data_IF_183778743339
#
_entry.id   IF_183778743339
#
_cell.length_a   1.000
_cell.length_b   1.000
_cell.length_c   1.000
_cell.angle_alpha   90.00
_cell.angle_beta   90.00
_cell.angle_gamma   90.00
#
_symmetry.space_group_name_H-M   'P 1'
#
loop_
_entity.id
_entity.type
_entity.pdbx_description
1 polymer ?
#
# COMPACT_ATOMS: atom_id res chain seq x y z
N UNK A 1 -25.47 44.32 -20.52
CA UNK A 1 -24.57 42.37 -20.13
C UNK A 1 -23.17 43.00 -20.18
N UNK A 2 -22.71 42.77 -18.36
CA UNK A 2 -21.64 43.24 -18.29
C UNK A 2 -20.79 42.20 -18.93
N UNK A 3 -19.87 42.32 -19.58
CA UNK A 3 -18.87 41.24 -20.14
C UNK A 3 -17.59 41.05 -18.92
N UNK A 4 -17.61 41.77 -17.98
CA UNK A 4 -16.43 41.33 -17.28
C UNK A 4 -16.94 40.20 -16.10
N UNK A 5 -18.56 40.29 -16.40
CA UNK A 5 -18.89 38.97 -15.76
C UNK A 5 -18.92 37.80 -16.04
N UNK A 6 -19.19 37.86 -17.73
CA UNK A 6 -18.79 36.58 -18.59
C UNK A 6 -17.38 35.89 -18.33
N UNK A 7 -16.34 36.69 -18.36
CA UNK A 7 -15.00 36.48 -18.32
C UNK A 7 -14.47 35.93 -16.84
N UNK A 8 -15.51 36.39 -15.96
CA UNK A 8 -14.99 35.81 -14.58
C UNK A 8 -15.70 34.74 -14.43
N UNK A 9 -17.12 34.26 -15.03
CA UNK A 9 -17.89 32.91 -14.92
C UNK A 9 -16.52 31.74 -15.86
N UNK A 10 -15.98 32.18 -16.65
CA UNK A 10 -15.30 31.60 -17.97
C UNK A 10 -13.79 31.16 -16.85
N UNK A 11 -13.46 31.69 -15.78
CA UNK A 11 -11.95 31.47 -14.93
C UNK A 11 -12.13 30.36 -14.32
N UNK A 12 -13.75 30.63 -13.29
CA UNK A 12 -14.01 29.39 -12.35
C UNK A 12 -14.25 28.09 -13.14
N UNK A 13 -14.31 27.89 -14.43
CA UNK A 13 -15.13 26.93 -15.18
C UNK A 13 -13.24 25.90 -15.64
N UNK A 14 -11.89 26.27 -15.12
CA UNK A 14 -11.33 25.62 -15.92
C UNK A 14 -10.17 24.68 -15.18
N UNK A 15 -10.77 24.66 -13.44
CA UNK A 15 -10.07 23.41 -12.96
C UNK A 15 -10.29 21.49 -13.16
N UNK A 16 -10.29 21.75 -14.76
CA UNK A 16 -10.38 20.36 -15.23
C UNK A 16 -8.61 19.90 -14.85
N UNK A 17 -9.18 18.60 -13.67
CA UNK A 17 -8.18 17.81 -13.18
C UNK A 17 -7.45 17.23 -14.55
N UNK A 18 -6.18 17.05 -14.64
CA UNK A 18 -4.79 16.81 -15.94
C UNK A 18 -5.13 15.25 -15.33
N UNK A 19 -6.94 14.85 -16.11
CA UNK A 19 -6.54 13.22 -16.22
C UNK A 19 -5.42 12.46 -16.64
N UNK A 20 -5.29 12.70 -18.03
CA UNK A 20 -4.28 12.24 -18.56
C UNK A 20 -2.66 12.55 -18.02
N UNK A 21 -2.89 12.97 -17.33
CA UNK A 21 -1.31 13.81 -16.23
C UNK A 21 -1.30 12.33 -15.06
N UNK A 22 -2.10 12.28 -14.93
CA UNK A 22 -2.63 11.73 -13.62
C UNK A 22 -2.18 10.03 -14.14
N UNK A 23 -2.78 9.62 -15.59
CA UNK A 23 -2.65 8.57 -15.67
C UNK A 23 -1.21 7.94 -16.93
N UNK A 24 -0.55 9.15 -16.99
CA UNK A 24 0.90 8.79 -17.59
C UNK A 24 1.53 9.06 -15.85
N UNK A 25 1.52 9.68 -14.84
CA UNK A 25 1.97 9.09 -13.84
C UNK A 25 2.31 7.98 -13.32
N UNK A 26 0.54 7.21 -13.13
CA UNK A 26 0.05 6.23 -12.66
C UNK A 26 1.34 4.84 -13.29
N UNK A 27 0.84 4.94 -15.59
CA UNK A 27 1.33 4.15 -16.13
C UNK A 27 2.81 3.78 -15.75
N UNK A 28 4.00 4.98 -15.43
CA UNK A 28 4.97 5.39 -14.99
C UNK A 28 5.20 4.85 -13.90
N UNK A 29 4.72 4.76 -12.28
CA UNK A 29 4.75 4.69 -11.44
C UNK A 29 4.63 2.66 -10.82
N UNK A 30 3.38 2.47 -11.81
CA UNK A 30 3.30 1.03 -12.07
C UNK A 30 4.00 0.35 -12.61
N UNK A 31 4.94 0.77 -13.57
CA UNK A 31 5.52 0.25 -14.75
C UNK A 31 6.89 -0.18 -13.85
N UNK A 32 7.33 1.00 -12.76
CA UNK A 32 8.62 0.70 -12.17
C UNK A 32 8.53 -0.12 -11.25
N UNK A 33 7.01 0.14 -10.21
CA UNK A 33 7.13 -0.54 -9.08
C UNK A 33 7.32 -2.03 -9.61
N UNK A 34 6.84 -2.85 -10.85
CA UNK A 34 7.00 -4.19 -11.16
C UNK A 34 8.28 -4.26 -11.71
N UNK A 35 8.78 -3.49 -12.39
CA UNK A 35 9.97 -3.99 -13.46
C UNK A 35 11.44 -4.31 -12.81
N UNK A 36 11.25 -3.30 -11.58
CA UNK A 36 12.32 -3.24 -10.40
C UNK A 36 12.63 -4.32 -9.73
N UNK A 37 11.62 -4.94 -9.81
CA UNK A 37 12.00 -6.81 -8.80
C UNK A 37 12.64 -7.41 -10.10
N UNK A 38 12.82 -7.16 -11.44
CA UNK A 38 13.37 -7.84 -12.45
C UNK A 38 15.29 -7.87 -12.17
N UNK A 39 15.28 -6.75 -11.03
CA UNK A 39 16.79 -6.17 -10.73
C UNK A 39 16.62 -6.80 -9.35
N UNK A 40 17.51 -7.92 -9.49
CA UNK A 40 17.96 -8.63 -7.96
C UNK A 40 19.12 -8.78 -7.96
N UNK A 41 19.67 -8.53 -6.99
CA UNK A 41 20.76 -8.06 -6.67
C UNK A 41 21.61 -9.33 -5.92
N UNK A 42 22.27 -10.22 -6.85
CA UNK A 42 22.56 -11.89 -6.21
C UNK A 42 23.64 -11.63 -4.73
N UNK A 43 23.61 -12.21 -4.06
CA UNK A 43 24.31 -12.64 -3.11
C UNK A 43 24.00 -11.60 -1.60
N UNK A 44 23.06 -10.85 -1.88
CA UNK A 44 22.45 -10.21 -0.37
C UNK A 44 21.01 -10.28 0.02
N UNK A 45 20.78 -10.62 1.13
CA UNK A 45 19.30 -11.09 1.92
C UNK A 45 18.45 -9.99 1.16
N UNK A 46 17.52 -10.81 1.21
CA UNK A 46 15.66 -10.75 0.31
C UNK A 46 15.38 -9.27 0.88
N UNK A 47 15.19 -9.15 2.25
CA UNK A 47 15.03 -7.46 2.71
C UNK A 47 15.52 -6.64 1.83
N UNK A 48 17.26 -6.64 1.56
CA UNK A 48 17.59 -5.75 1.10
C UNK A 48 16.94 -5.37 -0.23
N UNK A 49 17.22 -6.38 -1.12
CA UNK A 49 16.16 -6.94 -2.29
C UNK A 49 15.17 -5.44 -2.60
N UNK A 50 14.09 -5.97 -1.56
CA UNK A 50 13.07 -5.74 -1.08
C UNK A 50 12.84 -4.17 -0.98
N UNK A 51 13.93 -3.82 0.25
CA UNK A 51 13.92 -2.33 0.49
C UNK A 51 14.60 -1.43 -0.76
N UNK A 52 15.68 -1.89 -1.64
CA UNK A 52 15.91 -1.30 -3.24
C UNK A 52 14.60 -1.01 -4.18
N UNK A 53 13.84 -1.97 -4.00
CA UNK A 53 12.90 -2.20 -4.64
C UNK A 53 11.55 -0.89 -4.71
N UNK A 54 11.36 -0.85 -2.89
CA UNK A 54 10.55 0.07 -2.64
C UNK A 54 10.93 1.17 -2.84
N UNK A 55 12.10 1.77 -2.19
CA UNK A 55 13.04 2.99 -2.26
C UNK A 55 13.65 3.24 -3.61
N UNK A 56 13.41 2.50 -4.71
CA UNK A 56 13.18 3.10 -5.87
C UNK A 56 12.07 3.56 -6.75
N UNK A 57 10.69 2.79 -6.28
CA UNK A 57 9.56 2.69 -5.84
C UNK A 57 8.90 5.00 -5.58
N UNK A 58 10.05 4.81 -4.41
CA UNK A 58 9.52 6.09 -3.59
C UNK A 58 10.34 7.07 -4.61
N UNK A 59 11.22 7.16 -4.93
CA UNK A 59 11.81 7.95 -5.76
C UNK A 59 10.89 8.47 -7.04
N UNK A 60 10.39 7.38 -7.84
CA UNK A 60 9.02 7.87 -9.09
C UNK A 60 8.05 8.65 -8.32
N UNK A 61 7.83 7.91 -7.33
CA UNK A 61 6.70 8.65 -6.32
C UNK A 61 6.84 10.17 -6.32
N UNK A 62 7.45 10.33 -5.41
CA UNK A 62 8.23 11.51 -5.13
C UNK A 62 8.54 12.35 -6.38
N UNK A 63 9.57 11.76 -7.48
CA UNK A 63 9.50 12.67 -8.01
C UNK A 63 7.88 13.57 -9.01
N UNK A 64 6.74 12.28 -9.27
CA UNK A 64 5.85 12.23 -9.66
C UNK A 64 4.95 13.20 -8.85
N UNK A 65 5.06 13.04 -7.36
CA UNK A 65 4.11 14.39 -6.47
C UNK A 65 4.95 15.85 -6.65
N UNK A 66 6.03 15.76 -6.99
CA UNK A 66 6.99 17.39 -7.21
C UNK A 66 6.38 17.78 -8.16
N UNK A 67 6.57 17.08 -9.47
CA UNK A 67 5.73 17.56 -10.87
C UNK A 67 4.38 17.76 -10.62
N UNK A 68 3.95 17.64 -9.90
CA UNK A 68 2.08 18.06 -9.43
C UNK A 68 2.44 19.84 -8.41
N UNK A 69 3.61 19.35 -7.56
CA UNK A 69 3.25 20.03 -6.54
C UNK A 69 2.79 19.37 -5.28
N UNK A 70 2.49 18.68 -5.06
CA UNK A 70 1.95 18.01 -4.25
C UNK A 70 3.38 16.88 -3.00
N UNK A 71 3.51 17.29 -1.43
CA UNK A 71 4.11 16.72 -0.86
C UNK A 71 3.79 15.70 -0.14
N UNK A 72 4.49 14.73 0.27
CA UNK A 72 4.33 13.66 1.54
C UNK A 72 2.95 14.41 2.79
N UNK A 73 3.32 15.66 3.38
CA UNK A 73 2.26 15.62 4.07
C UNK A 73 1.12 16.23 3.57
N UNK A 74 0.88 16.53 2.40
CA UNK A 74 -0.57 16.49 1.39
C UNK A 74 -1.11 15.57 1.31
N UNK A 75 -0.44 13.93 1.23
CA UNK A 75 -0.70 12.81 1.41
C UNK A 75 -1.04 12.40 3.02
N UNK A 76 -0.82 12.82 3.95
CA UNK A 76 -0.86 12.21 5.04
C UNK A 76 -0.10 12.04 6.17
N UNK A 77 1.18 12.05 5.16
CA UNK A 77 2.37 12.17 6.71
C UNK A 77 2.09 13.14 7.07
N UNK A 78 1.49 13.58 8.37
CA UNK A 78 1.44 14.81 9.15
C UNK A 78 1.33 14.55 10.64
N UNK A 79 1.88 15.42 11.00
CA UNK A 79 1.51 15.27 12.48
C UNK A 79 0.18 14.55 12.48
N UNK A 80 -0.22 13.55 13.73
CA UNK A 80 -1.52 12.88 13.86
C UNK A 80 -2.35 14.68 15.20
N UNK A 81 -2.83 14.13 15.06
CA UNK A 81 -4.16 15.21 16.31
C UNK A 81 -4.29 14.97 17.33
N UNK A 82 -4.27 13.46 17.14
CA UNK A 82 -4.23 13.07 18.85
C UNK A 82 -3.29 11.47 18.67
N UNK A 83 -2.74 11.35 19.64
CA UNK A 83 -2.09 9.72 20.00
C UNK A 83 -2.87 8.62 20.05
N UNK A 84 -3.94 9.33 21.12
CA UNK A 84 -4.89 8.28 21.94
C UNK A 84 -5.58 7.95 20.72
N UNK A 85 -6.26 8.70 19.64
CA UNK A 85 -6.90 8.41 18.55
C UNK A 85 -6.44 7.49 17.63
N UNK A 86 -5.09 8.00 17.21
CA UNK A 86 -4.25 7.06 16.19
C UNK A 86 -3.92 5.66 16.70
N UNK A 87 -3.87 5.41 18.17
CA UNK A 87 -3.72 4.09 18.55
C UNK A 87 -4.93 3.33 18.93
N UNK A 88 -5.93 3.89 19.04
CA UNK A 88 -7.70 3.19 18.61
C UNK A 88 -7.69 2.75 17.40
N UNK A 89 -7.20 3.88 16.54
CA UNK A 89 -7.67 3.65 14.69
C UNK A 89 -6.59 2.45 14.90
N UNK A 90 -5.52 2.46 14.93
CA UNK A 90 -4.35 1.22 14.58
C UNK A 90 -4.94 -0.31 15.43
N UNK A 91 -5.39 -0.17 16.27
CA UNK A 91 -6.30 -1.34 17.38
C UNK A 91 -7.35 -1.97 16.61
N UNK A 92 -8.11 -0.62 16.06
CA UNK A 92 -9.31 -1.16 15.31
C UNK A 92 -8.94 -1.81 13.64
N UNK A 93 -7.84 -0.87 13.09
CA UNK A 93 -6.98 -1.65 11.82
C UNK A 93 -6.69 -2.94 12.29
N UNK A 94 -5.83 -3.30 13.11
CA UNK A 94 -5.28 -4.89 13.52
C UNK A 94 -6.57 -5.93 13.51
N UNK A 95 -7.79 -5.48 14.30
CA UNK A 95 -9.09 -6.29 14.71
C UNK A 95 -9.68 -6.53 13.38
N UNK A 96 -9.80 -5.16 12.66
CA UNK A 96 -10.42 -5.67 11.14
C UNK A 96 -10.15 -6.94 10.54
N UNK A 97 -8.38 -6.30 10.48
CA UNK A 97 -7.40 -7.35 9.27
C UNK A 97 -7.83 -9.05 9.71
N UNK A 98 -7.39 -9.17 11.30
CA UNK A 98 -7.13 -10.15 11.49
C UNK A 98 -8.73 -10.90 11.09
N UNK A 99 -9.78 -10.30 11.95
CA UNK A 99 -10.96 -10.81 11.58
C UNK A 99 -11.54 -11.10 10.10
N UNK A 100 -11.23 -9.99 9.29
CA UNK A 100 -11.62 -10.60 7.28
C UNK A 100 -10.38 -11.55 6.94
N UNK A 101 -8.86 -11.66 7.50
CA UNK A 101 -8.46 -12.95 7.11
C UNK A 101 -9.33 -14.06 7.56
N UNK A 102 -9.44 -14.49 9.08
CA UNK A 102 -10.00 -15.58 9.28
C UNK A 102 -11.42 -16.09 9.00
N UNK A 103 -12.01 -14.85 8.61
CA UNK A 103 -13.45 -15.02 7.57
C UNK A 103 -13.29 -15.41 6.31
N UNK A 104 -12.33 -14.88 5.53
CA UNK A 104 -11.37 -15.43 3.99
C UNK A 104 -11.12 -16.65 4.33
N UNK A 105 -10.36 -17.20 5.39
CA UNK A 105 -10.03 -18.87 5.43
C UNK A 105 -11.21 -19.96 5.71
N UNK A 106 -12.17 -19.03 6.58
CA UNK A 106 -13.28 -19.96 6.21
C UNK A 106 -14.07 -20.69 5.26
N UNK A 107 -14.11 -19.45 4.27
CA UNK A 107 -14.70 -19.35 3.09
C UNK A 107 -13.74 -19.85 1.65
N UNK A 108 -12.64 -19.65 1.93
CA UNK A 108 -11.20 -20.66 0.70
C UNK A 108 -11.68 -21.55 0.24
N UNK A 109 -12.17 -22.45 0.70
CA UNK A 109 -12.55 -24.07 0.37
C UNK A 109 -13.77 -24.18 -0.72
N UNK A 110 -14.40 -22.82 -0.25
CA UNK A 110 -16.07 -22.69 -1.28
C UNK A 110 -15.42 -22.32 -2.99
N UNK A 111 -14.16 -21.55 -2.79
CA UNK A 111 -13.89 -20.75 -3.94
C UNK A 111 -13.56 -21.11 -5.30
N UNK A 112 -13.83 -22.13 -6.31
CA UNK A 112 -13.41 -22.77 -7.29
C UNK A 112 -12.20 -22.48 -7.91
N UNK A 113 -11.43 -20.77 -7.90
CA UNK A 113 -10.68 -20.59 -8.56
C UNK A 113 -9.22 -20.86 -7.52
N UNK A 114 -9.63 -20.86 -6.33
CA UNK A 114 -8.11 -21.04 -5.49
C UNK A 114 -7.91 -22.19 -5.99
N UNK A 115 -6.99 -22.32 -6.63
CA UNK A 115 -5.97 -24.11 -7.30
C UNK A 115 -5.34 -24.29 -5.83
N UNK A 116 -5.92 -25.79 -5.58
CA UNK A 116 -4.88 -26.07 -4.22
C UNK A 116 -3.47 -26.17 -5.04
N UNK A 117 -2.80 -25.52 -6.05
CA UNK A 117 -1.68 -24.76 -5.43
C UNK A 117 -1.33 -25.08 -4.10
N UNK A 118 -0.18 -26.23 -3.75
CA UNK A 118 0.44 -26.51 -2.58
C UNK A 118 0.89 -25.38 -2.50
N UNK A 119 0.97 -24.73 -1.10
CA UNK A 119 2.12 -24.12 -0.89
C UNK A 119 3.09 -24.40 -1.17
N UNK A 120 3.68 -24.44 -2.24
CA UNK A 120 5.02 -24.78 -2.68
C UNK A 120 5.90 -23.63 -1.92
N UNK A 121 6.24 -23.69 -0.62
CA UNK A 121 7.35 -24.23 -0.11
C UNK A 121 8.43 -24.37 -0.78
N UNK A 122 8.40 -23.03 -1.42
CA UNK A 122 9.40 -21.78 -1.80
C UNK A 122 9.45 -21.37 0.16
N UNK A 123 10.16 -21.98 0.67
CA UNK A 123 10.31 -21.77 2.45
C UNK A 123 10.01 -20.45 2.86
N UNK A 124 9.22 -20.50 3.25
CA UNK A 124 9.35 -18.71 3.84
C UNK A 124 10.48 -18.75 4.92
N UNK A 125 10.96 -19.26 5.18
CA UNK A 125 12.01 -19.22 6.50
C UNK A 125 13.01 -18.94 5.55
N UNK A 126 13.22 -19.52 3.89
CA UNK A 126 14.39 -19.17 3.58
C UNK A 126 14.54 -17.70 3.31
N UNK A 127 13.14 -17.14 2.68
CA UNK A 127 13.60 -15.30 2.49
C UNK A 127 13.95 -14.48 4.04
N UNK A 128 13.57 -14.87 5.28
CA UNK A 128 14.20 -14.60 6.10
C UNK A 128 15.25 -14.93 7.06
N UNK A 129 15.81 -16.18 6.75
CA UNK A 129 16.78 -17.00 7.20
C UNK A 129 16.08 -18.08 8.29
N UNK A 130 17.16 -18.58 8.79
CA UNK A 130 16.61 -19.84 10.07
C UNK A 130 16.18 -19.16 11.18
N UNK A 131 15.07 -18.76 11.46
CA UNK A 131 14.39 -17.07 12.73
C UNK A 131 14.18 -18.48 13.92
N UNK A 132 13.78 -19.69 13.78
CA UNK A 132 13.32 -21.04 14.72
C UNK A 132 14.88 -20.60 16.00
N UNK A 133 14.30 -19.99 17.13
CA UNK A 133 15.08 -19.74 17.93
C UNK A 133 16.34 -18.97 18.38
N UNK A 134 16.61 -18.08 17.23
CA UNK A 134 17.32 -17.32 16.74
C UNK A 134 16.65 -15.54 16.84
N UNK A 135 16.57 -15.69 18.05
CA UNK A 135 16.07 -14.21 18.45
C UNK A 135 17.43 -12.79 17.97
N UNK A 136 18.23 -12.78 18.11
CA UNK A 136 19.54 -12.17 17.34
C UNK A 136 19.34 -12.20 15.83
N UNK A 137 18.91 -13.21 15.00
CA UNK A 137 18.70 -12.74 13.89
C UNK A 137 17.17 -11.87 13.64
N UNK A 138 16.39 -12.25 14.31
CA UNK A 138 15.18 -11.32 14.54
C UNK A 138 15.58 -9.87 14.67
N UNK A 139 16.14 -9.68 15.56
CA UNK A 139 16.49 -8.56 16.19
C UNK A 139 17.34 -7.66 14.86
N UNK A 140 18.27 -8.30 14.80
CA UNK A 140 19.11 -7.73 12.96
C UNK A 140 18.06 -7.79 11.73
N UNK A 141 16.72 -8.20 11.53
CA UNK A 141 15.76 -7.84 10.28
C UNK A 141 14.96 -7.22 10.74
N UNK A 142 14.04 -7.10 11.68
CA UNK A 142 12.97 -6.50 12.07
C UNK A 142 12.77 -5.12 11.37
N UNK A 143 13.79 -4.36 11.79
CA UNK A 143 14.30 -2.90 11.79
C UNK A 143 14.03 -2.47 9.94
N UNK A 144 14.33 -3.38 9.11
CA UNK A 144 14.49 -3.21 7.98
C UNK A 144 12.72 -3.83 7.31
N UNK A 145 12.24 -5.13 8.01
CA UNK A 145 11.02 -5.13 8.19
C UNK A 145 9.69 -4.08 8.07
N UNK A 146 10.22 -3.30 9.24
CA UNK A 146 9.12 -2.18 9.78
C UNK A 146 9.19 -0.54 8.85
N UNK A 147 10.58 -0.53 8.43
CA UNK A 147 11.03 0.20 7.16
C UNK A 147 10.20 -0.33 6.32
N UNK A 148 10.62 -1.40 5.46
CA UNK A 148 9.32 -1.96 4.34
C UNK A 148 8.31 -1.50 5.02
N UNK A 149 7.19 -2.13 5.92
CA UNK A 149 5.82 -1.85 6.22
C UNK A 149 5.51 -0.01 5.94
N UNK A 150 6.89 0.78 6.64
CA UNK A 150 5.89 2.00 6.49
C UNK A 150 6.09 2.69 4.49
N UNK A 151 7.21 2.14 3.92
CA UNK A 151 6.85 2.32 2.69
C UNK A 151 5.86 2.14 1.66
N UNK A 152 5.71 0.53 2.07
CA UNK A 152 4.29 0.28 1.62
C UNK A 152 3.17 1.26 2.17
N UNK A 153 2.83 1.70 3.33
CA UNK A 153 2.20 2.85 3.45
C UNK A 153 1.83 4.23 2.71
N UNK A 154 3.41 4.75 2.77
CA UNK A 154 3.89 5.92 1.62
C UNK A 154 3.29 5.91 0.50
N UNK A 155 3.85 4.43 0.09
CA UNK A 155 3.37 3.99 -1.69
C UNK A 155 1.57 3.61 -2.01
N UNK A 156 1.34 3.10 -1.05
CA UNK A 156 0.42 2.51 -1.91
C UNK A 156 -1.14 3.47 -0.39
N UNK A 157 -1.02 4.02 0.41
CA UNK A 157 -2.01 4.88 0.82
C UNK A 157 -2.12 6.18 0.77
N UNK A 158 -0.70 6.43 0.69
CA UNK A 158 -0.20 8.04 0.26
C UNK A 158 -0.19 8.13 -1.20
N UNK A 159 0.83 7.62 -1.98
CA UNK A 159 0.43 8.14 -3.60
C UNK A 159 -0.79 7.17 -4.38
N UNK A 160 -0.96 5.49 -4.31
CA UNK A 160 -1.43 5.43 -5.21
C UNK A 160 -3.14 5.65 -5.00
N UNK A 161 -3.50 5.80 -4.19
CA UNK A 161 -5.02 5.67 -3.84
C UNK A 161 -5.44 7.45 -4.23
N UNK A 162 -4.55 8.41 -4.06
CA UNK A 162 -4.64 9.57 -4.24
C UNK A 162 -4.55 9.95 -5.83
N UNK A 163 -3.51 9.15 -6.18
CA UNK A 163 -3.55 9.26 -7.71
C UNK A 163 -4.71 8.34 -8.41
N UNK A 164 -4.84 7.18 -8.02
CA UNK A 164 -6.34 6.67 -8.99
C UNK A 164 -7.65 7.75 -8.46
N UNK A 165 -7.81 8.14 -7.14
CA UNK A 165 -8.83 8.77 -7.19
C UNK A 165 -8.81 10.76 -8.03
N UNK A 166 -7.88 10.85 -8.71
CA UNK A 166 -7.38 11.83 -9.54
C UNK A 166 -7.94 11.57 -10.97
N UNK A 167 -7.54 10.36 -11.22
CA UNK A 167 -7.84 9.50 -12.59
C UNK A 167 -8.83 9.17 -12.36
N UNK A 168 -10.05 9.21 -11.31
CA UNK A 168 -11.54 8.67 -11.46
C UNK A 168 -12.16 9.94 -11.37
N UNK A 169 -12.16 11.11 -10.92
CA UNK A 169 -12.41 11.84 -10.19
C UNK A 169 -13.62 12.48 -10.80
N UNK A 170 -13.76 11.88 -12.22
CA UNK A 170 -15.58 12.34 -12.82
C UNK A 170 -16.48 11.63 -12.51
N UNK A 171 -15.67 10.66 -11.96
CA UNK A 171 -16.89 9.52 -11.06
C UNK A 171 -17.49 9.59 -9.93
N UNK A 172 -18.75 9.34 -9.39
CA UNK A 172 -19.14 9.22 -7.96
C UNK A 172 -18.67 8.44 -7.60
N UNK A 173 -17.98 7.68 -8.00
CA UNK A 173 -17.37 6.06 -7.37
C UNK A 173 -15.86 6.21 -7.12
N UNK A 174 -15.02 7.37 -7.76
CA UNK A 174 -13.52 7.60 -7.19
C UNK A 174 -12.58 6.73 -6.62
N UNK A 175 -13.37 7.04 -4.98
CA UNK A 175 -12.69 6.60 -4.08
C UNK A 175 -12.55 5.18 -3.44
N UNK A 176 -14.11 4.71 -4.24
CA UNK A 176 -13.54 3.01 -3.83
C UNK A 176 -13.44 2.51 -4.96
N UNK A 177 -13.12 3.19 -6.34
CA UNK A 177 -12.24 2.42 -7.54
C UNK A 177 -10.94 2.53 -7.45
N UNK A 178 -10.45 3.40 -6.45
CA UNK A 178 -9.27 3.85 -5.75
C UNK A 178 -8.69 2.72 -4.74
N UNK A 179 -9.10 2.71 -4.02
CA UNK A 179 -9.16 1.78 -3.03
C UNK A 179 -9.43 0.33 -3.41
N UNK A 180 -10.45 -0.23 -4.18
CA UNK A 180 -10.12 -1.65 -4.55
C UNK A 180 -8.91 -1.83 -5.47
N UNK A 181 -8.59 -0.94 -6.41
CA UNK A 181 -7.42 -0.92 -7.69
C UNK A 181 -6.21 -0.85 -6.97
N UNK A 182 -5.81 -0.74 -6.17
CA UNK A 182 -4.67 -0.21 -4.88
C UNK A 182 -4.30 -1.41 -3.88
N UNK A 183 -5.98 -2.08 -3.45
CA UNK A 183 -6.07 -3.25 -2.79
C UNK A 183 -5.64 -4.33 -3.94
N UNK A 184 -5.98 -4.78 -5.09
CA UNK A 184 -5.68 -5.57 -5.78
C UNK A 184 -4.32 -5.47 -6.19
N UNK A 185 -3.66 -4.39 -6.81
CA UNK A 185 -2.74 -3.85 -6.70
C UNK A 185 -1.69 -4.41 -5.92
N UNK A 186 -1.80 -4.05 -4.40
CA UNK A 186 -1.39 -4.52 -3.13
C UNK A 186 -0.99 -6.00 -3.03
N UNK A 187 -2.15 -6.93 -3.43
CA UNK A 187 -1.97 -8.23 -3.15
C UNK A 187 -1.12 -8.65 -4.47
N UNK A 188 -1.31 -8.86 -5.42
CA UNK A 188 -0.95 -9.12 -6.55
C UNK A 188 0.72 -9.20 -6.45
N UNK A 189 1.16 -7.92 -6.20
CA UNK A 189 2.47 -7.63 -6.82
C UNK A 189 3.46 -8.70 -5.48
N UNK A 190 2.62 -9.09 -4.08
CA UNK A 190 3.09 -10.14 -2.91
C UNK A 190 4.11 -11.28 -3.69
N UNK A 191 2.48 -12.05 -5.00
CA UNK A 191 2.79 -13.46 -4.86
C UNK A 191 3.19 -13.11 -6.91
N UNK A 192 2.59 -12.15 -7.53
CA UNK A 192 3.11 -12.17 -9.10
C UNK A 192 2.22 -13.29 -9.64
N UNK A 193 1.06 -13.93 -8.71
CA UNK A 193 -0.26 -14.49 -8.84
C UNK A 193 -1.46 -14.42 -8.65
N UNK A 194 -2.80 -15.12 -8.82
CA UNK A 194 -4.03 -15.06 -8.19
C UNK A 194 -3.99 -15.95 -7.23
N UNK A 195 -3.15 -15.84 -6.06
CA UNK A 195 -2.68 -17.53 -4.84
C UNK A 195 -3.31 -16.45 -3.64
N UNK A 196 -3.69 -17.80 -3.21
CA UNK A 196 -4.23 -17.23 -1.24
C UNK A 196 -3.51 -16.27 -0.74
N UNK A 197 -2.32 -16.66 -0.67
CA UNK A 197 -1.60 -15.17 -0.46
C UNK A 197 -1.63 -13.98 -0.99
N UNK A 198 -1.69 -13.85 -2.21
CA UNK A 198 -2.22 -12.90 -2.83
C UNK A 198 -3.75 -12.00 -2.20
N UNK A 199 -4.73 -12.48 -2.08
CA UNK A 199 -6.10 -12.92 -1.75
C UNK A 199 -5.56 -11.91 -0.18
N UNK A 200 -4.99 -12.92 0.45
CA UNK A 200 -4.95 -12.44 1.98
C UNK A 200 -4.40 -11.00 2.32
N UNK A 201 -3.35 -10.78 1.14
CA UNK A 201 -2.43 -9.57 1.49
C UNK A 201 -3.27 -8.14 0.94
N UNK A 202 -4.37 -8.69 -0.36
CA UNK A 202 -5.35 -7.61 -0.85
C UNK A 202 -6.39 -7.11 0.08
N UNK A 203 -6.64 -8.27 0.95
CA UNK A 203 -7.51 -8.11 1.86
C UNK A 203 -6.82 -6.96 3.34
N UNK A 204 -5.80 -7.17 3.32
CA UNK A 204 -5.12 -6.14 4.23
C UNK A 204 -4.96 -4.96 3.97
N UNK A 205 -4.80 -4.68 2.42
CA UNK A 205 -4.51 -3.27 1.68
C UNK A 205 -5.94 -2.76 1.71
N UNK A 206 -7.00 -3.78 1.53
CA UNK A 206 -8.13 -3.30 1.52
C UNK A 206 -8.86 -2.59 2.66
N UNK A 207 -9.02 -3.63 3.87
CA UNK A 207 -8.67 -2.61 5.02
C UNK A 207 -8.32 -1.08 5.41
N UNK A 208 -6.77 -1.53 4.83
CA UNK A 208 -6.31 -0.26 5.24
C UNK A 208 -6.12 1.08 4.59
N UNK A 209 -7.05 0.61 2.95
CA UNK A 209 -6.94 1.57 2.10
C UNK A 209 -8.43 2.47 2.56
N UNK A 210 -9.40 1.38 2.97
CA UNK A 210 -10.56 2.12 3.57
C UNK A 210 -10.31 2.47 5.10
N UNK A 211 -9.37 2.44 5.60
CA UNK A 211 -8.91 3.04 7.02
C UNK A 211 -8.59 4.39 6.68
N UNK A 212 -7.42 4.48 5.68
CA UNK A 212 -7.05 5.82 4.85
C UNK A 212 -8.17 6.74 5.38
N UNK A 213 -9.10 6.14 3.99
CA UNK A 213 -10.01 6.77 3.43
C UNK A 213 -10.65 7.71 4.32
N UNK A 214 -11.57 6.69 5.62
CA UNK A 214 -12.44 7.08 6.63
C UNK A 214 -11.81 7.85 7.56
N UNK A 215 -10.10 7.74 8.36
CA UNK A 215 -10.21 8.13 9.07
C UNK A 215 -9.27 9.85 8.85
N UNK A 216 -9.36 9.80 7.93
CA UNK A 216 -8.85 11.82 7.69
C UNK A 216 -7.89 11.63 7.12
N UNK A 217 -7.38 10.22 6.55
CA UNK A 217 -6.19 10.50 5.22
C UNK A 217 -4.88 10.66 5.61
N UNK A 218 -4.74 10.05 7.15
CA UNK A 218 -3.63 10.65 8.36
C UNK A 218 -3.14 9.04 7.91
N UNK A 219 -1.45 8.70 7.73
CA UNK A 219 -0.59 7.58 7.26
C UNK A 219 0.22 6.97 8.49
N UNK A 220 -0.16 7.46 9.59
CA UNK A 220 0.56 6.96 10.93
C UNK A 220 -0.35 5.95 11.50
N UNK A 221 -1.46 5.84 11.85
CA UNK A 221 -2.68 4.61 12.01
C UNK A 221 -2.26 3.25 11.59
N UNK A 222 -1.89 3.67 10.16
CA UNK A 222 -2.00 2.67 9.36
C UNK A 222 -0.44 2.03 9.42
N UNK A 223 0.49 2.72 9.46
CA UNK A 223 1.85 2.80 9.25
C UNK A 223 2.19 1.45 10.95
N UNK A 224 1.72 2.17 11.96
CA UNK A 224 1.54 1.65 13.36
C UNK A 224 1.11 0.03 13.04
N UNK A 225 -0.63 0.10 12.28
CA UNK A 225 -1.20 -1.54 12.53
C UNK A 225 -0.37 -1.86 11.61
N UNK A 226 0.57 -1.38 10.35
CA UNK A 226 1.13 -2.82 9.53
C UNK A 226 2.42 -3.11 10.09
N UNK A 227 2.91 -2.29 11.07
CA UNK A 227 4.26 -2.73 11.75
C UNK A 227 4.05 -4.04 12.57
N UNK A 228 2.66 -3.44 13.17
CA UNK A 228 2.76 -4.51 14.51
C UNK A 228 1.87 -5.51 13.71
N UNK A 229 1.60 -6.25 12.32
CA UNK A 229 1.07 -6.98 11.66
C UNK A 229 2.42 -7.92 11.45
N UNK A 230 3.17 -6.52 10.95
CA UNK A 230 4.76 -7.56 10.32
C UNK A 230 5.26 -8.41 11.76
N UNK A 231 5.59 -7.19 12.86
CA UNK A 231 6.23 -7.63 13.89
C UNK A 231 5.62 -9.30 14.24
N UNK A 232 4.10 -9.15 14.38
CA UNK A 232 3.60 -10.75 15.32
C UNK A 232 3.63 -11.85 14.06
N UNK A 233 3.71 -11.49 12.53
CA UNK A 233 4.17 -12.70 11.83
C UNK A 233 5.87 -12.70 11.83
N UNK A 234 6.71 -11.85 12.27
CA UNK A 234 7.90 -12.26 12.21
C UNK A 234 8.23 -13.03 13.91
N UNK A 235 7.35 -12.40 14.81
CA UNK A 235 7.51 -13.28 16.37
C UNK A 235 7.21 -14.80 16.13
N UNK A 236 5.63 -15.07 15.43
CA UNK A 236 5.72 -16.64 15.31
C UNK A 236 6.52 -17.39 14.44
N UNK A 237 7.66 -16.46 13.94
CA UNK A 237 8.42 -17.43 12.90
C UNK A 237 9.99 -17.95 14.36
N UNK A 238 10.16 -16.96 15.35
CA UNK A 238 11.05 -17.47 16.06
C UNK A 238 10.91 -18.80 16.88
#
# INVERSE_FOLDING_TARGET
MNLNKMEIESNLNSDTTNHKGFLFDLIIYITVMFLIREIYIPNVHFLVNGLFWSFSTLAIATWRMRARNISWKDLGLSKPSSIKKTLLISIGILIATVLSIMFFHIIKDYLPFLSEQEVSGGDSSSKFGDLKGNWLLFFAIIPMVLIESTLEELLDRGFLINWFEKLFSKTSVATILAVLLQAVIFGFRHSNDLSERSITVGLIGLIMGIAYVKFGRNIWPLIIAHCLLNTMSMVDRV
#
